data_IF_050092153224
#
_entry.id   IF_050092153224
#
_cell.length_a   1.000
_cell.length_b   1.000
_cell.length_c   1.000
_cell.angle_alpha   90.00
_cell.angle_beta   90.00
_cell.angle_gamma   90.00
#
_symmetry.space_group_name_H-M   'P 1'
#
loop_
_entity.id
_entity.type
_entity.pdbx_description
1 polymer ?
#
# COMPACT_ATOMS: atom_id res chain seq x y z
N UNK A 1 -3.85 -10.10 24.59
CA UNK A 1 -2.87 -10.51 23.61
C UNK A 1 -3.17 -9.74 21.95
N UNK A 2 -2.81 -9.20 21.49
CA UNK A 2 -3.38 -8.62 20.45
C UNK A 2 -3.02 -9.95 18.81
N UNK A 3 -3.85 -10.11 18.33
CA UNK A 3 -4.01 -10.86 17.28
C UNK A 3 -3.51 -10.77 16.32
N UNK A 4 -2.17 -11.07 16.24
CA UNK A 4 -1.54 -10.87 14.62
C UNK A 4 -2.14 -11.77 14.16
N UNK A 5 -2.97 -10.88 12.81
CA UNK A 5 -2.83 -12.31 11.86
C UNK A 5 -2.29 -11.59 10.17
N UNK A 6 -1.84 -12.55 9.46
CA UNK A 6 -1.12 -12.19 7.80
C UNK A 6 -2.24 -12.38 7.47
N UNK A 7 -2.26 -11.63 6.12
CA UNK A 7 -2.70 -11.43 4.89
C UNK A 7 -1.80 -11.48 4.05
N UNK A 8 -1.81 -11.90 2.24
CA UNK A 8 -1.06 -11.56 0.79
C UNK A 8 -0.82 -10.01 0.34
N UNK A 9 0.41 -10.10 0.85
CA UNK A 9 0.04 -8.09 0.04
C UNK A 9 0.99 -8.56 -0.90
N UNK A 10 1.20 -7.01 -1.35
CA UNK A 10 2.31 -7.31 -2.84
C UNK A 10 3.14 -6.06 -2.38
N UNK A 11 4.52 -6.31 -2.47
CA UNK A 11 5.74 -5.69 -1.76
C UNK A 11 6.70 -5.55 -3.54
N UNK A 12 6.56 -4.04 -3.32
CA UNK A 12 7.68 -3.51 -4.42
C UNK A 12 8.64 -2.86 -3.73
N UNK A 13 9.66 -4.11 -3.63
CA UNK A 13 10.88 -3.83 -3.06
C UNK A 13 11.60 -2.77 -3.43
N UNK A 14 12.39 -1.77 -2.64
CA UNK A 14 13.16 -0.39 -3.56
C UNK A 14 14.52 -0.96 -4.47
N UNK A 15 14.58 -2.80 -4.49
CA UNK A 15 15.89 -3.13 -5.24
C UNK A 15 15.05 -4.82 -5.37
N UNK A 16 15.44 -5.01 -6.73
CA UNK A 16 14.68 -6.41 -7.14
C UNK A 16 13.47 -6.69 -7.66
N UNK A 17 12.62 -7.64 -7.62
CA UNK A 17 11.34 -8.38 -8.53
C UNK A 17 10.62 -8.16 -7.02
N UNK A 18 9.11 -7.58 -7.42
CA UNK A 18 7.76 -7.79 -6.60
C UNK A 18 7.60 -9.49 -6.40
N UNK A 19 6.75 -8.81 -4.97
CA UNK A 19 6.36 -10.20 -4.67
C UNK A 19 5.12 -10.44 -3.54
N UNK A 20 4.52 -11.44 -3.59
CA UNK A 20 3.54 -11.69 -2.51
C UNK A 20 4.39 -11.75 -1.41
N UNK A 21 3.91 -11.06 -0.35
CA UNK A 21 4.58 -11.70 1.37
C UNK A 21 2.96 -11.09 1.95
N UNK A 22 3.27 -11.50 3.51
CA UNK A 22 2.61 -12.04 4.46
C UNK A 22 2.53 -10.61 5.38
N UNK A 23 1.81 -9.53 4.81
CA UNK A 23 1.52 -8.58 5.66
C UNK A 23 0.64 -8.80 7.18
N UNK A 24 1.35 -8.48 8.05
CA UNK A 24 0.65 -8.58 9.24
C UNK A 24 0.20 -7.14 9.92
N UNK A 25 -1.58 -7.37 10.92
CA UNK A 25 -2.08 -6.87 10.76
C UNK A 25 -2.49 -6.92 12.32
N UNK A 26 -2.74 -5.88 12.98
CA UNK A 26 -3.17 -6.17 14.22
C UNK A 26 -5.08 -6.29 14.39
N UNK A 27 -5.70 -6.48 15.19
CA UNK A 27 -7.34 -6.14 15.47
C UNK A 27 -7.59 -5.35 16.42
N UNK A 28 -7.91 -4.12 15.87
CA UNK A 28 -8.88 -3.35 16.63
C UNK A 28 -10.35 -3.14 16.72
N UNK A 29 -10.57 -2.87 18.28
CA UNK A 29 -12.08 -2.98 18.09
C UNK A 29 -12.30 -1.16 18.20
N UNK A 30 -13.06 -1.14 17.40
CA UNK A 30 -13.42 0.36 17.13
C UNK A 30 -15.11 0.50 16.98
N UNK A 31 -15.62 1.40 18.13
CA UNK A 31 -16.69 1.66 18.14
C UNK A 31 -17.64 2.85 17.18
N UNK A 32 -18.80 1.71 16.09
CA UNK A 32 -19.38 2.78 15.35
C UNK A 32 -20.33 3.74 16.47
N UNK A 33 -19.98 4.94 15.75
CA UNK A 33 -20.50 5.80 15.82
C UNK A 33 -22.36 6.09 16.06
N UNK A 34 -22.30 5.79 14.59
CA UNK A 34 -23.48 5.77 14.09
C UNK A 34 -24.42 4.14 14.65
N UNK A 35 -24.09 3.18 15.03
CA UNK A 35 -24.69 1.91 15.57
C UNK A 35 -24.44 1.69 16.90
N UNK A 36 -23.59 2.09 17.47
CA UNK A 36 -22.77 1.64 18.77
C UNK A 36 -22.60 0.38 19.19
N UNK A 37 -22.39 -0.30 17.51
CA UNK A 37 -21.85 -1.35 17.85
C UNK A 37 -20.17 -1.57 18.27
N UNK A 38 -19.69 -2.46 18.48
CA UNK A 38 -18.02 -2.83 18.38
C UNK A 38 -18.28 -3.68 17.31
N UNK A 39 -17.07 -3.10 16.73
CA UNK A 39 -16.95 -3.68 15.22
C UNK A 39 -15.19 -4.19 15.32
N UNK A 40 -14.53 -5.26 14.41
CA UNK A 40 -13.74 -5.02 14.95
C UNK A 40 -12.66 -4.96 13.32
N UNK A 41 -12.09 -4.18 13.31
CA UNK A 41 -11.28 -3.78 11.90
C UNK A 41 -9.82 -4.08 11.97
N UNK A 42 -8.90 -3.80 11.24
CA UNK A 42 -7.55 -4.47 11.26
C UNK A 42 -6.69 -3.69 10.90
N UNK A 43 -5.52 -3.06 11.35
CA UNK A 43 -5.19 -2.03 10.76
C UNK A 43 -3.46 -3.36 10.73
N UNK A 44 -3.13 -2.67 9.34
CA UNK A 44 -2.12 -2.98 9.01
C UNK A 44 -0.69 -2.66 9.29
N UNK A 45 0.36 -3.24 8.94
CA UNK A 45 2.00 -2.96 9.67
C UNK A 45 2.54 -2.93 8.86
N UNK A 46 2.71 -1.77 8.12
CA UNK A 46 3.52 -2.18 6.70
C UNK A 46 5.16 -1.31 6.79
N UNK A 47 5.59 -0.87 7.87
CA UNK A 47 6.37 -0.41 9.04
C UNK A 47 7.31 -1.88 8.98
N UNK A 48 7.15 -3.06 9.47
CA UNK A 48 7.69 -3.82 9.23
C UNK A 48 8.50 -4.69 8.55
N UNK A 49 8.12 -4.40 7.28
CA UNK A 49 8.62 -4.51 5.75
C UNK A 49 9.20 -3.18 5.23
N UNK A 50 8.70 -1.73 5.75
CA UNK A 50 9.63 -1.37 5.08
C UNK A 50 10.77 -0.45 5.78
N UNK A 51 12.37 -0.97 4.90
CA UNK A 51 13.44 -0.98 5.88
C UNK A 51 13.71 0.39 6.54
N UNK A 52 13.26 1.63 5.82
CA UNK A 52 13.39 3.11 5.56
C UNK A 52 12.54 3.82 6.79
N UNK A 53 11.27 2.83 7.01
CA UNK A 53 10.08 3.68 7.52
C UNK A 53 10.18 3.63 9.14
N UNK A 54 11.09 3.25 10.23
CA UNK A 54 11.08 2.93 11.48
C UNK A 54 11.37 4.70 12.15
N UNK A 55 12.36 5.64 11.13
CA UNK A 55 12.10 6.96 11.48
C UNK A 55 11.67 8.17 10.83
N UNK A 56 10.51 7.55 9.71
CA UNK A 56 9.77 8.47 9.11
C UNK A 56 8.02 8.31 9.11
N UNK A 57 7.85 7.22 9.61
CA UNK A 57 6.21 7.28 9.16
C UNK A 57 6.07 6.63 7.88
N UNK A 58 4.69 5.96 7.32
CA UNK A 58 4.45 5.67 6.38
C UNK A 58 2.98 6.66 6.44
N UNK A 59 3.08 6.93 4.68
CA UNK A 59 2.08 7.31 4.74
C UNK A 59 0.95 6.29 3.34
N UNK A 60 -0.15 6.59 3.54
CA UNK A 60 -0.68 5.71 2.20
C UNK A 60 -1.44 6.93 0.90
N UNK A 61 -1.90 6.00 0.07
CA UNK A 61 -2.52 6.45 -0.71
C UNK A 61 -3.59 5.16 -1.57
N UNK A 62 -5.11 5.50 -1.71
CA UNK A 62 -5.72 4.54 -2.45
C UNK A 62 -5.75 4.04 -3.70
N UNK A 63 -6.42 3.17 -4.02
CA UNK A 63 -6.58 3.08 -5.38
C UNK A 63 -8.15 2.75 -5.74
N UNK A 64 -8.78 3.63 -6.63
CA UNK A 64 -10.05 3.35 -6.29
C UNK A 64 -10.31 2.81 -7.97
N UNK A 65 -10.12 3.43 -8.83
CA UNK A 65 -9.82 2.94 -9.88
C UNK A 65 -8.88 3.05 -10.66
N UNK A 66 -8.75 2.33 -11.89
CA UNK A 66 -7.70 2.44 -13.16
C UNK A 66 -8.22 3.38 -14.16
N UNK A 67 -7.39 4.00 -14.84
CA UNK A 67 -7.03 4.78 -16.13
C UNK A 67 -8.14 4.56 -17.26
N UNK A 68 -9.06 5.20 -17.35
CA UNK A 68 -10.58 4.04 -18.42
C UNK A 68 -11.48 4.01 -17.79
N UNK A 69 -11.11 3.19 -16.58
CA UNK A 69 -12.42 2.67 -16.06
C UNK A 69 -13.47 3.68 -15.48
N UNK A 70 -14.65 3.66 -15.96
CA UNK A 70 -16.15 4.35 -15.75
C UNK A 70 -16.61 3.98 -14.15
N UNK A 71 -15.85 2.52 -13.48
CA UNK A 71 -16.39 2.49 -12.40
C UNK A 71 -15.35 1.88 -11.36
N UNK A 72 -15.65 2.30 -10.55
CA UNK A 72 -14.42 1.83 -8.83
C UNK A 72 -14.32 0.07 -8.84
N UNK A 73 -13.34 0.11 -8.59
CA UNK A 73 -12.68 -1.89 -8.42
C UNK A 73 -13.67 -1.83 -7.23
N UNK A 74 -13.84 -3.31 -7.48
CA UNK A 74 -14.91 -4.04 -6.61
C UNK A 74 -13.78 -4.44 -5.11
N UNK A 75 -12.92 -4.30 -5.50
CA UNK A 75 -11.89 -4.42 -4.31
C UNK A 75 -10.76 -3.55 -4.33
N UNK A 76 -10.81 -2.17 -3.75
CA UNK A 76 -10.02 -1.11 -4.10
C UNK A 76 -8.54 -1.87 -3.70
N UNK A 77 -7.39 -1.16 -3.52
CA UNK A 77 -6.32 -1.62 -3.08
C UNK A 77 -5.78 0.47 -2.38
N UNK A 78 -4.91 0.01 -1.50
CA UNK A 78 -4.32 0.77 -0.26
C UNK A 78 -2.67 0.31 -0.78
N UNK A 79 -2.08 1.52 -1.13
CA UNK A 79 -0.59 1.64 -1.22
C UNK A 79 0.20 2.13 0.16
N UNK A 80 1.05 1.80 0.40
CA UNK A 80 1.70 1.72 1.64
C UNK A 80 3.06 2.92 1.16
N UNK A 81 3.69 3.79 1.52
CA UNK A 81 4.95 4.09 1.52
C UNK A 81 5.38 4.78 2.24
N UNK A 82 7.06 5.00 2.34
CA UNK A 82 7.52 5.87 3.19
C UNK A 82 7.19 7.13 3.16
N UNK A 83 6.82 8.29 4.28
CA UNK A 83 6.36 8.93 4.70
C UNK A 83 7.96 10.10 4.03
N UNK A 84 7.77 11.46 3.14
CA UNK A 84 8.89 12.33 3.19
C UNK A 84 9.49 12.76 4.13
N UNK A 85 10.86 12.02 4.47
CA UNK A 85 11.50 13.12 5.59
C UNK A 85 11.76 14.24 5.25
N UNK A 86 11.42 15.26 6.56
CA UNK A 86 11.41 16.75 6.50
C UNK A 86 12.92 17.08 6.22
N UNK A 87 13.48 16.33 7.32
CA UNK A 87 15.39 16.42 7.63
C UNK A 87 15.85 15.41 7.71
N UNK A 88 16.51 15.00 6.38
CA UNK A 88 17.27 13.93 6.06
C UNK A 88 17.49 13.51 4.59
N UNK A 89 18.67 12.39 4.50
CA UNK A 89 18.23 11.97 3.28
C UNK A 89 16.89 11.28 2.66
N UNK A 90 16.18 11.53 1.57
CA UNK A 90 15.11 11.20 0.94
C UNK A 90 15.35 9.44 0.96
N UNK A 91 14.04 9.03 0.60
CA UNK A 91 14.27 7.27 0.49
C UNK A 91 15.16 7.41 -0.67
N UNK A 92 16.27 6.23 -1.29
CA UNK A 92 15.89 6.02 -2.20
C UNK A 92 15.21 5.37 -3.36
N UNK A 93 15.28 5.68 -4.69
CA UNK A 93 14.02 5.83 -5.33
C UNK A 93 13.65 3.99 -5.55
N UNK A 94 12.43 3.77 -6.15
CA UNK A 94 12.02 2.69 -5.94
C UNK A 94 12.34 2.08 -7.34
N UNK A 95 13.23 1.29 -7.60
CA UNK A 95 14.14 1.04 -9.10
C UNK A 95 12.84 0.23 -9.53
N UNK A 96 12.15 -0.85 -8.74
CA UNK A 96 11.18 -1.97 -9.35
C UNK A 96 9.84 -0.70 -10.22
N UNK A 97 9.49 0.32 -9.62
CA UNK A 97 8.60 0.98 -10.00
C UNK A 97 8.72 1.66 -11.15
N UNK A 98 9.97 2.15 -10.99
CA UNK A 98 10.76 3.07 -12.10
C UNK A 98 11.05 1.89 -13.40
N UNK A 99 11.32 1.01 -13.16
CA UNK A 99 11.01 -0.10 -14.77
C UNK A 99 9.95 0.23 -15.00
N UNK A 100 8.80 -0.26 -14.59
CA UNK A 100 7.03 0.09 -14.51
C UNK A 100 6.64 1.47 -15.40
N UNK A 101 7.03 2.32 -14.81
CA UNK A 101 6.86 3.71 -14.95
C UNK A 101 7.99 3.70 -16.90
N UNK A 102 9.09 3.30 -17.02
CA UNK A 102 9.76 3.56 -18.24
C UNK A 102 10.26 4.48 -18.34
N UNK A 103 10.12 4.87 -19.81
CA UNK A 103 9.83 6.46 -20.17
C UNK A 103 9.47 7.90 -19.69
N UNK A 104 8.53 7.28 -19.06
CA UNK A 104 7.75 8.04 -18.39
C UNK A 104 8.03 8.28 -17.06
N UNK A 105 8.97 7.71 -16.30
CA UNK A 105 8.89 8.27 -15.11
C UNK A 105 9.80 9.81 -14.91
N UNK A 106 9.40 10.11 -13.79
CA UNK A 106 9.55 11.65 -13.35
C UNK A 106 10.71 11.41 -11.89
N UNK A 107 11.86 11.38 -11.85
CA UNK A 107 12.81 11.64 -10.40
C UNK A 107 12.36 12.51 -9.12
N UNK A 108 11.69 13.64 -9.90
CA UNK A 108 10.88 14.35 -8.63
C UNK A 108 9.77 13.93 -7.53
N UNK A 109 8.62 13.18 -8.39
CA UNK A 109 7.75 12.76 -7.88
C UNK A 109 8.00 11.19 -7.75
N UNK A 110 9.13 10.48 -7.68
CA UNK A 110 9.29 9.48 -8.15
C UNK A 110 8.91 8.42 -6.63
N UNK A 111 8.15 7.09 -6.86
CA UNK A 111 7.71 6.35 -5.87
C UNK A 111 9.35 6.37 -4.62
N UNK A 112 9.39 5.94 -3.72
CA UNK A 112 10.76 5.63 -2.79
C UNK A 112 10.58 4.78 -1.72
N UNK A 113 11.66 4.22 -1.73
CA UNK A 113 11.79 3.04 -0.76
C UNK A 113 11.06 1.94 -1.25
N UNK A 114 10.43 1.11 -0.11
CA UNK A 114 10.07 -0.14 -0.41
C UNK A 114 8.40 -0.15 -0.09
N UNK A 115 7.31 -0.59 -1.41
CA UNK A 115 6.29 0.28 -1.23
C UNK A 115 5.35 -0.94 -1.32
N UNK A 116 4.35 -1.33 -0.25
CA UNK A 116 3.06 -2.98 0.17
C UNK A 116 2.05 -2.19 -0.31
N UNK A 117 1.52 -3.24 -0.61
CA UNK A 117 -0.08 -2.73 -1.59
C UNK A 117 -0.66 -3.98 -1.08
N UNK A 118 -1.68 -3.31 -0.33
CA UNK A 118 -2.82 -4.38 0.43
C UNK A 118 -3.91 -4.31 -0.30
N UNK A 119 -4.65 -5.39 -0.06
CA UNK A 119 -6.25 -5.65 -0.69
C UNK A 119 -7.16 -5.55 0.11
N UNK A 120 -8.44 -4.69 -0.37
CA UNK A 120 -9.45 -4.56 0.74
C UNK A 120 -10.68 -5.06 0.17
N UNK A 121 -11.50 -5.46 0.75
CA UNK A 121 -13.14 -5.47 0.33
C UNK A 121 -14.00 -4.63 0.92
N UNK A 122 -13.29 -3.81 1.81
CA UNK A 122 -13.75 -2.34 2.02
C UNK A 122 -12.98 -1.80 2.84
N UNK A 123 -12.36 -0.46 2.18
CA UNK A 123 -11.14 0.14 2.71
C UNK A 123 -11.97 0.74 4.70
N UNK A 124 -13.45 1.17 4.61
CA UNK A 124 -13.63 2.25 5.13
C UNK A 124 -14.39 0.98 6.60
N UNK A 125 -14.66 0.08 6.32
CA UNK A 125 -14.75 -1.10 7.27
C UNK A 125 -13.30 -1.52 8.00
N UNK A 126 -12.00 -1.52 6.78
CA UNK A 126 -10.77 -2.13 7.09
C UNK A 126 -10.90 -3.34 6.68
N UNK A 127 -11.66 -4.45 6.42
CA UNK A 127 -11.90 -5.73 5.80
C UNK A 127 -11.00 -6.02 4.42
N UNK A 128 -9.30 -6.30 5.26
CA UNK A 128 -8.70 -6.52 4.01
C UNK A 128 -9.19 -7.92 3.91
N UNK A 129 -8.30 -8.75 2.88
CA UNK A 129 -7.92 -9.60 2.19
C UNK A 129 -6.62 -10.01 1.20
N UNK A 130 -6.85 -11.09 1.38
CA UNK A 130 -5.37 -11.79 0.31
C UNK A 130 -5.13 -11.24 -1.29
N UNK A 131 -4.72 -10.24 -1.31
CA UNK A 131 -3.38 -10.56 -3.01
C UNK A 131 -3.30 -11.90 -3.06
N UNK A 132 -3.49 -12.15 -4.65
CA UNK A 132 -2.68 -12.99 -5.67
C UNK A 132 -1.79 -12.48 -6.55
N UNK A 133 -1.35 -13.63 -7.58
CA UNK A 133 -0.11 -13.40 -8.69
C UNK A 133 -1.89 -12.73 -9.45
N UNK A 134 -3.02 -12.57 -9.35
CA UNK A 134 -3.86 -11.79 -10.62
C UNK A 134 -3.84 -10.27 -10.41
N UNK A 135 -3.55 -10.03 -9.22
CA UNK A 135 -3.63 -8.35 -8.36
C UNK A 135 -2.48 -7.48 -9.17
N UNK A 136 -1.38 -8.27 -9.34
CA UNK A 136 -0.12 -7.63 -10.16
C UNK A 136 -0.07 -6.98 -11.30
N UNK A 137 -0.75 -7.31 -12.49
CA UNK A 137 -1.00 -6.36 -13.74
C UNK A 137 -1.74 -5.19 -13.36
N UNK A 138 -2.82 -5.55 -12.38
CA UNK A 138 -3.68 -4.19 -12.17
C UNK A 138 -2.85 -3.10 -10.96
N UNK A 139 -2.11 -3.51 -10.40
CA UNK A 139 -1.44 -2.32 -9.23
C UNK A 139 -0.41 -1.92 -10.38
N UNK A 140 -0.04 -3.05 -11.11
CA UNK A 140 1.43 -2.03 -12.18
C UNK A 140 1.05 -1.49 -13.39
N UNK A 141 -0.82 -1.53 -13.85
CA UNK A 141 -1.08 -0.64 -14.41
C UNK A 141 -1.12 0.83 -13.93
N UNK A 142 -1.90 1.01 -12.81
CA UNK A 142 -1.73 2.09 -11.64
C UNK A 142 -0.46 2.68 -11.68
N UNK A 143 0.61 1.82 -11.42
CA UNK A 143 2.02 2.27 -11.11
C UNK A 143 2.31 3.03 -12.15
N UNK A 144 2.35 2.37 -13.45
CA UNK A 144 2.72 2.98 -15.46
C UNK A 144 1.79 4.55 -15.25
N UNK A 145 1.08 4.96 -14.46
CA UNK A 145 0.23 6.20 -14.89
C UNK A 145 0.52 7.25 -13.48
N UNK A 146 0.45 6.74 -12.12
CA UNK A 146 0.26 7.69 -10.93
C UNK A 146 1.67 7.63 -10.29
N UNK A 147 1.84 8.64 -9.53
CA UNK A 147 2.96 9.32 -8.80
C UNK A 147 2.10 9.27 -7.41
N UNK A 148 3.30 9.31 -6.38
CA UNK A 148 2.67 9.36 -4.88
C UNK A 148 2.18 10.59 -4.94
N UNK A 149 0.93 10.90 -3.89
CA UNK A 149 0.33 12.02 -3.25
C UNK A 149 1.31 12.82 -2.52
N UNK A 150 1.72 13.98 -2.83
CA UNK A 150 2.54 15.02 -1.68
C UNK A 150 1.99 15.61 -0.55
#
# INVERSE_FOLDING_TARGET
>A
MEELVAFDAILFPVEGSPRIFPLMTSANTVLDPVTGQRRTTRTPHPELYMSLSHNAGWVCQRIDSLYGMNRSLSNPYLIFYPARQRSGAAPPVNTCIQEIQGRGFREQTAWRGDVVVAKYRNVESGDIISCSASDFPLVKNYFALHYPQQ
#
